data_IF_127387616306
#
_entry.id   IF_127387616306
#
_cell.length_a   1.000
_cell.length_b   1.000
_cell.length_c   1.000
_cell.angle_alpha   90.00
_cell.angle_beta   90.00
_cell.angle_gamma   90.00
#
_symmetry.space_group_name_H-M   'P 1'
#
loop_
_entity.id
_entity.type
_entity.pdbx_description
1 polymer ?
#
# COMPACT_ATOMS: atom_id res chain seq x y z
N UNK A 1 -21.19 -1.98 -1.95
CA UNK A 1 -19.26 -2.89 -2.37
C UNK A 1 -18.50 -2.00 -2.23
N UNK A 2 -17.60 -1.90 -1.31
CA UNK A 2 -16.32 -1.16 -1.49
C UNK A 2 -15.49 -2.30 -2.90
N UNK A 3 -14.42 -2.02 -3.18
CA UNK A 3 -13.63 -2.87 -4.32
C UNK A 3 -12.19 -2.42 -3.57
N UNK A 4 -11.55 -3.74 -3.70
CA UNK A 4 -10.08 -4.12 -2.74
C UNK A 4 -9.63 -4.61 -4.08
N UNK A 5 -8.32 -4.46 -3.99
CA UNK A 5 -7.17 -4.93 -4.09
C UNK A 5 -5.85 -5.53 -3.13
N UNK A 6 -5.17 -6.54 -3.49
CA UNK A 6 -3.95 -6.42 -2.79
C UNK A 6 -2.94 -6.03 -3.82
N UNK A 7 -1.74 -5.90 -3.65
CA UNK A 7 -0.77 -5.18 -4.71
C UNK A 7 0.93 -6.20 -3.95
N UNK A 8 1.41 -7.06 -4.29
CA UNK A 8 2.44 -7.90 -3.80
C UNK A 8 3.73 -7.48 -4.26
N UNK A 9 4.55 -7.90 -3.46
CA UNK A 9 6.20 -7.78 -3.87
C UNK A 9 6.84 -8.95 -3.34
N UNK A 10 7.51 -9.90 -4.21
CA UNK A 10 8.48 -11.52 -4.02
C UNK A 10 9.71 -11.06 -4.37
N UNK A 11 10.18 -10.39 -4.28
CA UNK A 11 11.92 -10.37 -4.69
C UNK A 11 12.70 -10.39 -3.42
N UNK A 12 12.88 -11.38 -3.04
CA UNK A 12 13.05 -12.13 -2.07
C UNK A 12 12.68 -11.70 0.13
N UNK A 13 11.43 -10.70 -0.56
CA UNK A 13 10.44 -10.30 0.39
C UNK A 13 9.29 -11.07 0.47
N UNK A 14 8.14 -10.69 1.48
CA UNK A 14 6.97 -10.90 1.25
C UNK A 14 6.11 -9.55 1.71
N UNK A 15 6.16 -9.10 0.92
CA UNK A 15 5.52 -7.30 1.22
C UNK A 15 4.34 -7.14 0.40
N UNK A 16 2.92 -6.85 1.05
CA UNK A 16 1.79 -6.44 0.88
C UNK A 16 1.33 -5.07 1.14
N UNK A 17 0.57 -4.55 -0.03
CA UNK A 17 -0.32 -3.62 0.47
C UNK A 17 -1.93 -3.88 -0.20
N UNK A 18 -3.11 -3.01 0.76
CA UNK A 18 -4.53 -3.43 0.33
C UNK A 18 -4.69 -2.18 -0.05
N UNK A 19 -4.79 -2.33 -1.41
CA UNK A 19 -5.62 -0.47 -2.04
C UNK A 19 -7.40 -0.84 -1.78
N UNK A 20 -7.81 0.51 -1.32
CA UNK A 20 -9.33 0.56 -1.25
C UNK A 20 -9.62 1.59 -2.62
N UNK A 21 -10.70 1.23 -3.45
CA UNK A 21 -11.20 1.83 -4.07
C UNK A 21 -11.38 3.01 -3.15
N UNK A 22 -11.55 4.64 -4.01
CA UNK A 22 -12.55 5.70 -3.23
C UNK A 22 -13.57 6.31 -3.91
N UNK A 23 -14.75 6.20 -2.67
CA UNK A 23 -16.34 6.23 -3.39
C UNK A 23 -16.08 7.41 -4.31
N UNK A 24 -16.52 7.07 -5.34
CA UNK A 24 -17.08 8.48 -6.48
C UNK A 24 -15.56 9.20 -6.94
N UNK A 25 -14.54 8.90 -6.52
CA UNK A 25 -13.61 8.98 -7.19
C UNK A 25 -12.71 7.60 -8.05
N UNK A 26 -12.00 8.85 -9.37
CA UNK A 26 -11.49 7.57 -9.79
C UNK A 26 -9.59 7.06 -9.04
N UNK A 27 -9.85 7.32 -7.88
CA UNK A 27 -8.37 6.94 -7.03
C UNK A 27 -8.69 5.47 -6.00
N UNK A 28 -7.42 4.95 -5.83
CA UNK A 28 -7.47 4.05 -5.20
C UNK A 28 -6.30 4.13 -4.04
N UNK A 29 -6.31 3.79 -2.86
CA UNK A 29 -6.04 4.37 -1.90
C UNK A 29 -4.85 2.82 -1.31
N UNK A 30 -3.64 2.77 -1.24
CA UNK A 30 -3.15 1.52 -0.36
C UNK A 30 -2.51 1.78 1.13
N UNK A 31 -2.77 0.62 1.48
CA UNK A 31 -2.82 0.37 2.66
C UNK A 31 -1.60 -0.28 3.10
N UNK A 32 -1.05 -0.28 4.34
CA UNK A 32 -0.47 -1.19 4.99
C UNK A 32 -1.95 -1.63 5.87
N UNK A 33 -2.48 -2.51 6.47
CA UNK A 33 -3.41 -2.95 7.45
C UNK A 33 -2.58 -2.96 8.78
N UNK A 34 -3.65 -2.59 9.54
CA UNK A 34 -3.33 -2.78 11.21
C UNK A 34 -2.84 -3.87 11.55
N UNK A 35 -4.09 -5.23 11.05
CA UNK A 35 -4.34 -6.33 11.73
C UNK A 35 -2.75 -7.39 11.23
N UNK A 36 -2.36 -6.47 10.43
CA UNK A 36 -0.66 -7.35 10.04
C UNK A 36 0.50 -6.70 10.38
N UNK A 37 0.65 -6.40 11.78
CA UNK A 37 1.96 -5.76 12.38
C UNK A 37 2.72 -6.92 12.39
N UNK A 38 3.33 -7.02 11.38
CA UNK A 38 4.80 -7.65 10.87
C UNK A 38 5.76 -6.75 10.80
N UNK A 39 6.67 -7.43 10.38
CA UNK A 39 8.08 -6.22 10.78
C UNK A 39 7.71 -4.93 9.18
N UNK A 40 7.26 -5.88 8.40
CA UNK A 40 7.03 -4.30 7.38
C UNK A 40 6.25 -2.91 8.14
N UNK A 41 5.05 -3.13 8.67
CA UNK A 41 4.41 -2.24 9.14
C UNK A 41 4.98 -1.61 10.28
N UNK A 42 5.63 -1.86 11.05
CA UNK A 42 6.95 -1.56 12.11
C UNK A 42 7.94 -0.85 11.50
N UNK A 43 8.30 -1.15 10.64
CA UNK A 43 9.22 -0.29 9.87
C UNK A 43 8.76 1.08 9.25
N UNK A 44 7.77 1.03 8.71
CA UNK A 44 7.27 1.82 8.06
C UNK A 44 6.99 2.63 9.15
N UNK A 45 6.18 2.23 10.14
CA UNK A 45 5.39 3.22 11.51
C UNK A 45 6.68 3.96 12.12
N UNK A 46 8.34 3.23 12.23
CA UNK A 46 8.94 3.91 12.81
C UNK A 46 9.90 4.88 11.78
N UNK A 47 9.98 4.67 10.45
CA UNK A 47 10.33 5.58 9.72
C UNK A 47 9.08 6.60 9.49
N UNK A 48 8.03 7.07 10.00
CA UNK A 48 6.81 7.76 9.78
C UNK A 48 6.20 7.89 8.15
N UNK A 49 5.88 7.07 7.54
CA UNK A 49 5.74 7.11 6.46
C UNK A 49 4.74 7.05 6.32
N UNK A 50 3.50 7.61 5.97
CA UNK A 50 2.46 7.31 5.07
C UNK A 50 1.34 8.45 6.30
N UNK A 51 -0.01 8.31 6.24
CA UNK A 51 -0.66 9.04 7.01
C UNK A 51 -1.78 7.45 7.83
N UNK A 52 -1.58 7.88 9.24
CA UNK A 52 -2.29 7.06 10.16
C UNK A 52 -3.76 7.12 10.16
N UNK A 53 -4.61 5.82 9.63
CA UNK A 53 -5.83 6.08 9.09
C UNK A 53 -6.48 4.95 10.31
N UNK A 54 -7.10 5.69 11.56
CA UNK A 54 -7.72 4.62 12.66
C UNK A 54 -8.55 3.36 12.01
N UNK A 55 -8.57 2.32 12.37
CA UNK A 55 -9.01 1.06 12.55
C UNK A 55 -8.81 0.58 10.53
N UNK A 56 -7.97 1.25 10.24
CA UNK A 56 -7.01 1.16 8.77
C UNK A 56 -5.99 0.27 8.59
N UNK A 57 -5.02 1.52 8.90
CA UNK A 57 -3.49 0.76 9.12
C UNK A 57 -2.86 2.25 8.26
N UNK A 58 -2.18 2.33 7.83
CA UNK A 58 -1.19 3.50 6.98
C UNK A 58 -1.58 2.98 5.53
N UNK A 59 -1.97 4.50 5.33
CA UNK A 59 -2.09 5.01 4.09
C UNK A 59 -0.86 5.26 3.17
N UNK A 60 -0.42 4.61 2.26
CA UNK A 60 0.99 4.55 2.21
C UNK A 60 1.44 5.73 0.76
N UNK A 61 0.24 5.78 -0.28
CA UNK A 61 0.11 6.28 -1.67
C UNK A 61 -1.19 6.54 -2.57
N UNK A 62 -1.73 7.12 -3.19
CA UNK A 62 -3.07 6.42 -4.03
C UNK A 62 -2.41 6.75 -5.37
N UNK A 63 -2.92 6.19 -6.66
CA UNK A 63 -2.87 5.78 -8.04
C UNK A 63 -4.53 5.83 -8.56
N UNK A 64 -4.33 6.34 -9.59
CA UNK A 64 -5.61 5.96 -10.84
C UNK A 64 -5.59 4.63 -10.80
N UNK A 65 -7.51 4.96 -10.99
CA UNK A 65 -8.00 3.73 -11.08
C UNK A 65 -7.91 3.62 -12.96
N UNK A 66 -7.49 3.93 -13.46
CA UNK A 66 -6.92 3.53 -14.66
C UNK A 66 -5.74 2.92 -15.41
N UNK A 67 -5.00 2.06 -14.04
CA UNK A 67 -4.00 1.44 -13.74
C UNK A 67 -4.48 0.38 -13.38
N UNK A 68 -3.29 -0.68 -14.34
CA UNK A 68 -3.92 -2.42 -13.99
C UNK A 68 -2.88 -2.77 -12.93
N UNK A 69 -3.40 -4.41 -12.53
CA UNK A 69 -2.33 -4.78 -11.74
C UNK A 69 -1.07 -5.15 -11.43
N UNK A 70 -0.25 -5.05 -12.88
CA UNK A 70 1.13 -4.98 -12.93
C UNK A 70 2.10 -3.49 -12.86
N UNK A 71 1.07 -2.68 -13.31
CA UNK A 71 1.52 -1.06 -12.66
C UNK A 71 1.08 -1.00 -11.38
N UNK A 72 0.09 -1.67 -10.89
CA UNK A 72 0.41 -0.97 -9.57
C UNK A 72 1.46 -1.53 -8.55
N UNK A 73 1.66 -2.80 -9.16
CA UNK A 73 2.58 -3.58 -8.69
C UNK A 73 4.14 -2.73 -8.74
N UNK A 74 4.71 -2.16 -9.88
CA UNK A 74 5.48 -1.36 -10.17
C UNK A 74 5.56 -0.01 -9.67
N UNK A 75 4.51 0.42 -9.41
CA UNK A 75 4.25 1.76 -8.17
C UNK A 75 4.79 1.16 -6.98
N UNK A 76 4.10 -0.07 -6.36
CA UNK A 76 4.72 -0.11 -5.16
C UNK A 76 5.93 -0.41 -5.04
N UNK A 77 6.58 -0.88 -6.05
CA UNK A 77 7.84 -1.34 -6.25
C UNK A 77 9.18 0.24 -6.12
N UNK A 78 8.53 0.98 -6.50
CA UNK A 78 8.99 1.71 -7.07
C UNK A 78 9.02 2.82 -5.47
N UNK A 79 7.95 2.84 -5.06
CA UNK A 79 7.84 3.16 -3.47
C UNK A 79 8.47 2.59 -2.45
N UNK A 80 8.75 1.36 -2.39
CA UNK A 80 9.53 0.89 -1.53
C UNK A 80 11.34 0.79 -1.83
N UNK A 81 11.41 0.63 -2.51
CA UNK A 81 12.94 1.39 -3.27
C UNK A 81 13.09 3.11 -2.92
N UNK A 82 12.04 3.70 -3.11
CA UNK A 82 12.32 5.12 -3.22
C UNK A 82 12.08 5.43 -1.24
N UNK A 83 11.46 4.75 -0.68
CA UNK A 83 11.45 4.64 1.03
C UNK A 83 12.68 3.57 1.21
N UNK A 84 14.04 2.89 0.59
CA UNK A 84 14.78 2.14 1.12
C UNK A 84 14.09 1.02 1.65
N UNK A 85 13.20 0.63 1.80
CA UNK A 85 12.35 -0.20 2.87
C UNK A 85 13.16 -1.84 2.04
N UNK A 86 13.51 -1.85 0.62
CA UNK A 86 14.16 -2.92 -0.25
C UNK A 86 15.35 -2.18 -1.10
#
# INVERSE_FOLDING_TARGET
MFKERGIYYEDGYDLEVTAYKRINEPVWDAYILHYEVNDFYKKVEEMKLGEYIDNHGIMVYSFSNDIDDGEARIIFEKWLKKNRIV
#
